data_IF_280439162341
#
_entry.id   IF_280439162341
#
_cell.length_a   1.000
_cell.length_b   1.000
_cell.length_c   1.000
_cell.angle_alpha   90.00
_cell.angle_beta   90.00
_cell.angle_gamma   90.00
#
_symmetry.space_group_name_H-M   'P 1'
#
loop_
_entity.id
_entity.type
_entity.pdbx_description
1 polymer ?
#
# COMPACT_ATOMS: atom_id res chain seq x y z
N UNK A 1 92.66 -12.98 67.54
CA UNK A 1 91.48 -13.58 66.94
C UNK A 1 91.85 -12.84 65.71
N UNK A 2 92.16 -14.06 64.58
CA UNK A 2 91.96 -15.39 64.35
C UNK A 2 91.02 -14.42 62.26
N UNK A 3 92.06 -14.03 61.27
CA UNK A 3 92.90 -15.04 60.65
C UNK A 3 91.97 -14.90 59.19
N UNK A 4 92.48 -14.38 58.47
CA UNK A 4 92.11 -15.12 56.51
C UNK A 4 91.31 -14.31 55.59
N UNK A 5 91.87 -13.08 55.51
CA UNK A 5 91.47 -12.39 54.00
C UNK A 5 92.25 -13.37 52.75
N UNK A 6 92.04 -13.54 51.95
CA UNK A 6 92.08 -14.19 50.64
C UNK A 6 91.84 -15.72 50.43
N UNK A 7 91.35 -16.25 49.37
CA UNK A 7 91.64 -17.18 48.40
C UNK A 7 90.51 -17.14 47.19
N UNK A 8 91.04 -16.78 45.87
CA UNK A 8 90.90 -16.92 44.71
C UNK A 8 89.24 -16.45 44.02
N UNK A 9 89.38 -16.12 43.36
CA UNK A 9 88.83 -15.86 41.93
C UNK A 9 89.04 -17.17 41.24
N UNK A 10 87.24 -17.51 41.26
CA UNK A 10 87.53 -18.61 40.26
C UNK A 10 86.24 -17.92 39.61
N UNK A 11 86.64 -17.47 38.17
CA UNK A 11 85.89 -17.17 36.69
C UNK A 11 85.22 -18.28 36.34
N UNK A 12 83.84 -18.97 36.63
CA UNK A 12 83.46 -19.78 35.67
C UNK A 12 83.02 -18.77 34.58
N UNK A 13 84.09 -19.66 33.43
CA UNK A 13 83.73 -19.20 32.10
C UNK A 13 82.66 -20.34 31.74
N UNK A 14 81.35 -20.11 32.04
CA UNK A 14 80.41 -20.98 31.26
C UNK A 14 80.53 -20.22 29.85
N UNK A 15 80.90 -21.50 28.91
CA UNK A 15 81.50 -20.89 27.63
C UNK A 15 79.75 -20.60 27.42
N UNK A 16 79.66 -19.12 26.82
CA UNK A 16 78.69 -18.38 26.39
C UNK A 16 78.41 -18.90 24.93
N UNK A 17 77.52 -20.08 24.50
CA UNK A 17 76.87 -20.86 24.14
C UNK A 17 76.61 -19.53 22.93
N UNK A 18 77.31 -19.82 21.96
CA UNK A 18 77.13 -18.67 20.92
C UNK A 18 75.50 -19.13 20.56
N UNK A 19 74.87 -18.35 20.87
CA UNK A 19 73.49 -17.94 20.35
C UNK A 19 73.45 -18.15 18.64
N UNK A 20 72.90 -19.01 17.77
CA UNK A 20 73.37 -19.10 16.23
C UNK A 20 72.18 -17.83 15.72
N UNK A 21 72.87 -17.47 14.86
CA UNK A 21 72.86 -15.52 14.66
C UNK A 21 71.03 -15.94 13.71
N UNK A 22 70.09 -15.88 14.04
CA UNK A 22 68.76 -16.13 13.16
C UNK A 22 68.84 -14.90 12.48
N UNK A 23 68.06 -15.06 10.93
CA UNK A 23 67.32 -13.71 10.57
C UNK A 23 65.94 -14.28 10.18
N UNK A 24 65.40 -12.37 10.62
CA UNK A 24 63.98 -13.07 10.37
C UNK A 24 63.59 -12.98 8.56
N UNK A 25 63.08 -13.82 8.47
CA UNK A 25 62.78 -13.83 6.64
C UNK A 25 61.29 -13.50 6.63
N UNK A 26 61.05 -12.63 5.91
CA UNK A 26 59.75 -11.90 5.48
C UNK A 26 59.54 -12.41 3.69
N UNK A 27 57.88 -12.04 3.43
CA UNK A 27 58.05 -12.24 2.08
C UNK A 27 56.24 -12.14 2.07
N UNK A 28 55.88 -11.72 1.04
CA UNK A 28 54.19 -11.40 0.69
C UNK A 28 54.24 -12.64 -0.94
N UNK A 29 53.64 -13.70 -0.88
CA UNK A 29 53.13 -14.32 -2.30
C UNK A 29 52.31 -14.06 -2.87
N UNK A 30 52.21 -13.38 -3.60
CA UNK A 30 50.77 -12.72 -4.52
C UNK A 30 51.86 -13.67 -6.00
N UNK A 31 50.41 -14.52 -6.96
CA UNK A 31 50.42 -14.94 -8.11
C UNK A 31 49.60 -14.17 -9.14
N UNK A 32 50.11 -14.86 -10.35
CA UNK A 32 49.95 -14.47 -11.98
C UNK A 32 48.61 -13.61 -12.45
N UNK A 33 47.65 -14.03 -10.97
CA UNK A 33 46.19 -13.65 -11.20
C UNK A 33 46.01 -12.46 -10.20
N UNK A 34 47.35 -11.91 -9.61
CA UNK A 34 47.07 -10.77 -8.68
C UNK A 34 46.36 -11.34 -7.41
N UNK A 35 45.83 -12.10 -7.45
CA UNK A 35 45.83 -13.03 -5.73
C UNK A 35 47.13 -13.83 -5.03
N UNK A 36 46.41 -12.91 -3.62
CA UNK A 36 47.58 -13.18 -3.04
C UNK A 36 47.23 -14.63 -1.83
N UNK A 37 48.38 -15.66 -1.86
CA UNK A 37 47.85 -17.04 -1.41
C UNK A 37 47.86 -16.92 0.16
N UNK A 38 46.26 -16.70 0.50
CA UNK A 38 45.64 -16.37 2.48
C UNK A 38 46.05 -17.57 2.54
N UNK A 39 46.41 -18.02 3.95
CA UNK A 39 46.70 -19.28 4.85
C UNK A 39 47.00 -20.33 4.13
N UNK A 40 48.10 -20.15 3.05
CA UNK A 40 49.00 -21.08 2.53
C UNK A 40 49.87 -21.68 3.54
N UNK A 41 51.30 -22.65 3.06
CA UNK A 41 52.05 -23.31 4.05
C UNK A 41 53.58 -23.03 2.85
N UNK A 42 54.33 -22.40 4.41
CA UNK A 42 55.87 -22.31 3.97
C UNK A 42 56.32 -23.20 4.46
N UNK A 43 57.30 -24.13 3.83
CA UNK A 43 58.92 -24.99 4.22
C UNK A 43 60.05 -24.16 4.06
N UNK A 44 60.90 -24.01 5.00
CA UNK A 44 62.11 -23.41 4.23
C UNK A 44 63.27 -24.89 4.64
N UNK A 45 64.47 -25.44 3.75
CA UNK A 45 65.12 -26.39 4.16
C UNK A 45 66.13 -25.68 3.88
N UNK A 46 67.24 -26.34 4.46
CA UNK A 46 68.42 -26.21 4.60
C UNK A 46 69.34 -27.13 3.91
N UNK A 47 70.09 -26.41 2.92
CA UNK A 47 71.11 -27.30 1.87
C UNK A 47 72.51 -26.97 1.70
N UNK A 48 73.22 -27.74 1.38
CA UNK A 48 74.99 -27.25 1.83
C UNK A 48 75.48 -27.90 0.70
N UNK A 49 76.58 -27.18 -0.16
CA UNK A 49 77.24 -27.34 -1.44
C UNK A 49 78.04 -29.23 -1.17
N UNK A 50 77.33 -29.92 -1.75
CA UNK A 50 78.05 -31.26 -1.45
C UNK A 50 76.95 -32.42 -1.76
N UNK A 51 75.44 -32.37 -2.30
CA UNK A 51 74.68 -33.13 -2.12
C UNK A 51 73.99 -33.47 -0.88
N UNK A 52 72.77 -34.82 -0.63
CA UNK A 52 72.12 -34.85 -0.03
C UNK A 52 72.92 -36.11 1.14
N UNK A 53 73.82 -34.97 2.16
CA UNK A 53 74.60 -35.91 3.09
C UNK A 53 75.15 -36.82 2.79
N UNK A 54 75.98 -37.08 1.88
CA UNK A 54 77.16 -38.46 1.42
C UNK A 54 77.88 -38.32 2.12
N UNK A 55 78.56 -37.88 3.84
CA UNK A 55 78.86 -37.85 4.96
C UNK A 55 78.31 -37.02 6.14
N UNK A 56 77.77 -37.28 6.81
CA UNK A 56 77.04 -36.95 8.06
C UNK A 56 77.87 -35.87 8.82
N UNK A 57 77.36 -34.30 8.23
CA UNK A 57 77.75 -33.08 8.87
C UNK A 57 76.39 -32.66 9.20
N UNK A 58 76.17 -33.02 10.06
CA UNK A 58 74.69 -31.85 10.73
C UNK A 58 75.20 -30.43 10.63
N UNK A 59 75.17 -29.91 9.82
CA UNK A 59 75.13 -27.93 9.94
C UNK A 59 75.74 -27.44 11.64
N UNK A 60 76.33 -27.10 11.64
CA UNK A 60 76.87 -25.98 13.18
C UNK A 60 76.73 -24.98 12.95
N UNK A 61 77.06 -24.13 14.07
CA UNK A 61 77.34 -22.88 14.00
C UNK A 61 78.08 -23.01 15.56
N UNK A 62 79.72 -22.74 15.70
CA UNK A 62 80.18 -22.89 16.76
C UNK A 62 80.22 -24.52 17.56
N UNK A 63 79.95 -25.80 16.64
CA UNK A 63 79.84 -27.04 17.18
C UNK A 63 78.45 -27.21 17.55
N UNK A 64 77.08 -26.25 17.44
CA UNK A 64 75.84 -26.63 17.62
C UNK A 64 75.07 -26.77 16.43
N UNK A 65 74.44 -28.01 16.71
CA UNK A 65 73.52 -28.21 15.46
C UNK A 65 72.37 -26.99 15.28
N UNK A 66 72.23 -26.86 13.75
CA UNK A 66 70.91 -25.63 12.98
C UNK A 66 69.88 -26.86 12.79
N UNK A 67 68.89 -26.06 13.19
CA UNK A 67 67.73 -26.41 12.25
C UNK A 67 67.68 -26.57 10.82
N UNK A 68 67.60 -27.77 10.49
CA UNK A 68 67.81 -27.79 8.70
C UNK A 68 66.26 -28.12 8.31
N UNK A 69 65.03 -27.86 8.89
CA UNK A 69 63.60 -27.34 8.32
C UNK A 69 62.94 -26.85 9.44
N UNK A 70 62.55 -26.13 8.71
CA UNK A 70 61.58 -24.54 9.89
C UNK A 70 59.95 -24.57 8.64
N UNK A 71 59.28 -24.23 9.25
CA UNK A 71 57.83 -23.94 8.30
C UNK A 71 56.72 -22.71 9.29
N UNK A 72 55.97 -22.36 8.57
CA UNK A 72 54.84 -21.18 9.24
C UNK A 72 54.17 -21.31 8.04
N UNK A 73 53.03 -20.62 8.57
CA UNK A 73 52.14 -20.54 7.49
C UNK A 73 51.89 -19.24 7.20
N UNK A 74 50.80 -18.72 6.01
CA UNK A 74 51.02 -17.96 5.64
C UNK A 74 49.78 -16.47 6.23
N UNK A 75 49.65 -15.45 5.94
CA UNK A 75 48.51 -14.95 7.30
C UNK A 75 47.26 -14.51 5.74
N UNK A 76 45.86 -14.00 5.84
CA UNK A 76 45.47 -13.75 5.01
C UNK A 76 45.45 -12.95 3.97
N UNK A 77 46.82 -12.23 4.36
CA UNK A 77 47.56 -11.37 2.96
C UNK A 77 48.55 -11.72 2.34
N UNK A 78 48.67 -13.65 2.23
CA UNK A 78 49.86 -14.03 1.69
C UNK A 78 50.88 -13.50 2.41
N UNK A 79 51.37 -13.39 3.40
CA UNK A 79 52.40 -13.12 4.00
C UNK A 79 53.16 -14.07 4.43
N UNK A 80 53.94 -14.52 5.51
CA UNK A 80 54.87 -15.21 6.11
C UNK A 80 56.18 -14.51 6.91
N UNK A 81 56.56 -14.93 8.05
CA UNK A 81 57.67 -14.79 8.55
C UNK A 81 58.44 -16.12 8.84
N UNK A 82 59.28 -16.26 8.76
CA UNK A 82 60.19 -17.57 9.48
C UNK A 82 60.77 -17.04 10.42
N UNK A 83 62.02 -17.62 11.20
CA UNK A 83 63.16 -17.43 11.69
C UNK A 83 64.44 -18.37 11.50
N UNK A 84 65.25 -18.40 10.54
CA UNK A 84 66.03 -19.07 9.32
C UNK A 84 67.86 -19.11 10.11
N UNK A 85 68.35 -19.75 10.48
CA UNK A 85 69.48 -19.79 10.54
C UNK A 85 70.66 -18.72 9.65
N UNK A 86 71.30 -17.55 10.11
CA UNK A 86 71.97 -17.21 8.86
C UNK A 86 73.08 -18.00 8.40
N UNK A 87 72.71 -17.96 6.99
CA UNK A 87 74.02 -18.79 6.32
C UNK A 87 75.63 -18.63 5.93
N UNK A 88 75.78 -17.23 6.31
CA UNK A 88 77.04 -16.30 6.75
C UNK A 88 77.68 -17.01 8.15
N UNK A 89 76.55 -17.66 9.07
CA UNK A 89 77.36 -18.13 10.55
C UNK A 89 77.77 -19.28 10.72
N UNK A 90 77.36 -20.26 9.46
CA UNK A 90 77.19 -21.72 9.59
C UNK A 90 78.97 -21.59 9.12
N UNK A 91 79.20 -22.87 10.48
CA UNK A 91 80.64 -23.31 10.37
C UNK A 91 81.14 -23.93 8.71
N UNK A 92 80.37 -24.44 8.27
CA UNK A 92 80.21 -24.78 6.32
C UNK A 92 79.65 -23.86 5.05
N UNK A 93 80.68 -23.40 4.71
CA UNK A 93 80.56 -22.09 3.57
C UNK A 93 79.78 -22.75 2.19
N UNK A 94 78.67 -22.06 2.24
CA UNK A 94 77.94 -22.25 0.94
C UNK A 94 76.50 -22.77 1.12
N UNK A 95 75.81 -22.48 2.37
CA UNK A 95 74.38 -22.72 3.16
C UNK A 95 73.69 -21.81 2.08
N UNK A 96 72.29 -22.80 1.64
CA UNK A 96 71.57 -22.25 1.02
C UNK A 96 70.07 -22.78 1.53
N UNK A 97 69.38 -21.78 1.75
CA UNK A 97 67.55 -22.08 1.84
C UNK A 97 66.59 -22.34 0.67
N UNK A 98 66.27 -23.36 0.95
CA UNK A 98 65.39 -23.63 -0.39
C UNK A 98 63.95 -23.14 0.57
N UNK A 99 62.99 -22.47 0.21
CA UNK A 99 61.73 -21.93 0.67
C UNK A 99 61.05 -22.30 0.07
N UNK A 100 59.82 -22.98 0.41
CA UNK A 100 58.64 -23.44 -0.41
C UNK A 100 57.25 -22.90 -0.26
N UNK A 101 57.15 -21.64 -0.66
CA UNK A 101 55.23 -21.23 -0.42
C UNK A 101 54.14 -22.65 -1.08
N UNK A 102 53.68 -22.49 -0.56
CA UNK A 102 52.45 -23.69 -1.21
C UNK A 102 50.92 -22.64 -1.06
N UNK A 103 49.96 -22.56 -2.06
CA UNK A 103 48.71 -22.15 -1.82
C UNK A 103 47.71 -23.47 -0.99
N UNK A 104 46.85 -22.44 -0.61
CA UNK A 104 45.60 -23.18 -0.15
C UNK A 104 44.65 -23.12 -0.71
N UNK A 105 45.10 -24.12 -1.84
CA UNK A 105 44.03 -24.50 -2.79
C UNK A 105 44.01 -25.93 -3.62
N UNK A 106 43.14 -26.32 -4.18
CA UNK A 106 43.38 -28.07 -4.28
C UNK A 106 44.44 -28.20 -5.57
N UNK A 107 45.07 -27.67 -5.66
CA UNK A 107 46.40 -27.97 -6.53
C UNK A 107 47.36 -28.93 -5.32
N UNK A 108 47.48 -28.58 -4.26
CA UNK A 108 48.55 -28.78 -3.47
C UNK A 108 48.41 -29.81 -2.51
N UNK A 109 47.11 -30.67 -2.21
CA UNK A 109 46.70 -31.67 -1.58
C UNK A 109 48.21 -32.84 -1.21
N UNK A 110 48.78 -33.28 -1.83
CA UNK A 110 49.76 -33.85 -1.48
C UNK A 110 51.12 -33.82 -2.48
N UNK A 111 51.42 -32.55 -3.04
CA UNK A 111 52.65 -32.65 -3.83
C UNK A 111 53.25 -30.59 -3.83
N UNK A 112 54.58 -31.05 -4.38
CA UNK A 112 55.45 -29.50 -4.57
C UNK A 112 54.79 -28.75 -6.22
N UNK A 113 53.36 -29.57 -7.15
CA UNK A 113 53.26 -29.20 -7.92
C UNK A 113 51.96 -28.01 -7.74
N UNK A 114 52.48 -26.63 -8.00
CA UNK A 114 52.17 -24.99 -7.83
C UNK A 114 52.42 -24.36 -6.64
N UNK A 115 53.23 -25.26 -6.18
CA UNK A 115 53.96 -23.84 -5.43
C UNK A 115 55.26 -23.27 -5.73
N UNK A 116 54.88 -22.29 -5.27
CA UNK A 116 56.40 -21.47 -5.46
C UNK A 116 57.67 -21.61 -4.60
N UNK A 117 58.95 -21.81 -5.44
CA UNK A 117 60.50 -22.43 -4.26
C UNK A 117 61.23 -21.51 -5.20
N UNK A 118 62.15 -20.78 -3.87
CA UNK A 118 63.09 -19.91 -3.80
C UNK A 118 64.22 -20.63 -3.19
N UNK A 119 65.20 -20.51 -3.91
CA UNK A 119 66.37 -21.19 -3.12
C UNK A 119 67.90 -19.68 -3.16
N UNK A 120 67.72 -19.15 -1.95
CA UNK A 120 68.53 -18.43 -1.72
C UNK A 120 69.65 -18.36 -0.52
N UNK A 121 70.86 -18.15 -0.37
CA UNK A 121 71.55 -17.33 1.01
C UNK A 121 70.68 -16.46 1.77
N UNK A 122 70.79 -16.66 3.09
CA UNK A 122 70.25 -15.46 4.22
C UNK A 122 70.78 -15.13 5.05
N UNK A 123 71.25 -14.03 4.77
CA UNK A 123 72.24 -13.10 5.48
C UNK A 123 71.94 -11.94 6.40
N UNK A 124 72.34 -11.40 7.50
CA UNK A 124 71.65 -10.19 8.20
C UNK A 124 70.35 -10.79 8.66
N UNK A 125 70.13 -9.57 9.92
CA UNK A 125 68.86 -9.54 10.94
C UNK A 125 67.57 -10.05 10.52
N UNK A 126 67.89 -8.70 9.38
CA UNK A 126 66.23 -9.22 8.36
C UNK A 126 66.06 -9.15 7.03
N UNK A 127 65.19 -10.16 6.05
CA UNK A 127 65.30 -10.54 4.74
C UNK A 127 64.01 -10.82 4.50
N UNK A 128 64.22 -9.69 3.31
CA UNK A 128 62.59 -9.74 2.81
C UNK A 128 62.60 -10.26 1.15
N UNK A 129 62.40 -11.50 1.31
CA UNK A 129 61.98 -11.89 -0.12
C UNK A 129 60.78 -11.63 -1.10
N UNK A 130 59.97 -10.91 -0.78
CA UNK A 130 58.43 -10.28 -1.65
C UNK A 130 58.60 -10.54 -3.13
N UNK A 131 60.00 -9.75 -3.47
CA UNK A 131 60.49 -9.60 -4.95
C UNK A 131 60.51 -10.80 -5.84
N UNK A 132 60.18 -12.27 -4.77
CA UNK A 132 61.33 -13.24 -5.32
C UNK A 132 59.78 -14.60 -5.54
N UNK A 133 58.86 -13.64 -4.74
CA UNK A 133 57.88 -14.45 -4.40
C UNK A 133 56.38 -13.98 -5.19
N UNK A 134 56.62 -12.97 -6.29
CA UNK A 134 55.74 -11.82 -6.37
C UNK A 134 55.38 -12.87 -8.46
N UNK A 135 54.53 -12.96 -8.46
CA UNK A 135 54.35 -13.41 -9.98
C UNK A 135 54.07 -14.79 -10.12
N UNK A 136 54.18 -15.49 -9.02
CA UNK A 136 54.22 -17.10 -8.46
C UNK A 136 53.24 -17.64 -9.77
N UNK A 137 53.05 -18.93 -10.21
CA UNK A 137 51.84 -19.43 -11.05
C UNK A 137 50.77 -19.91 -10.56
N UNK A 138 49.73 -18.76 -10.49
CA UNK A 138 48.13 -19.02 -10.21
C UNK A 138 47.74 -20.51 -9.94
N UNK A 139 46.95 -20.84 -8.95
CA UNK A 139 46.87 -22.33 -8.56
C UNK A 139 45.52 -22.46 -9.88
N UNK A 140 45.41 -23.98 -10.45
CA UNK A 140 44.67 -24.37 -11.46
C UNK A 140 43.88 -25.47 -10.74
N UNK A 141 42.56 -25.78 -10.76
CA UNK A 141 41.91 -26.98 -10.66
C UNK A 141 40.61 -26.89 -10.82
N UNK A 142 40.09 -28.30 -11.21
CA UNK A 142 39.35 -28.68 -11.33
C UNK A 142 38.21 -28.86 -10.28
N UNK A 143 36.58 -27.91 -10.56
CA UNK A 143 35.08 -28.08 -10.05
C UNK A 143 35.59 -29.39 -8.96
N UNK A 144 34.81 -29.34 -8.00
CA UNK A 144 34.89 -30.89 -7.36
C UNK A 144 34.24 -30.69 -5.91
N UNK A 145 33.50 -31.76 -5.26
CA UNK A 145 32.62 -31.46 -3.37
C UNK A 145 33.97 -31.35 -2.78
N UNK A 146 35.15 -31.41 -2.69
CA UNK A 146 36.12 -30.94 -1.99
C UNK A 146 37.40 -29.84 -2.70
N UNK A 147 36.51 -29.49 -3.72
CA UNK A 147 37.69 -28.57 -4.42
C UNK A 147 37.53 -26.86 -3.71
N UNK A 148 38.53 -26.34 -2.94
CA UNK A 148 38.59 -25.14 -3.00
C UNK A 148 40.39 -24.16 -3.81
N UNK A 149 39.82 -23.31 -3.73
CA UNK A 149 40.82 -22.13 -3.90
C UNK A 149 40.37 -20.84 -3.61
N UNK A 150 41.10 -19.72 -4.34
CA UNK A 150 41.05 -18.26 -3.77
C UNK A 150 39.87 -17.12 -4.89
N UNK A 151 39.79 -17.14 -6.21
CA UNK A 151 39.17 -17.32 -7.68
C UNK A 151 38.42 -18.20 -8.64
N UNK A 152 37.34 -17.57 -8.64
CA UNK A 152 36.89 -18.15 -10.02
C UNK A 152 37.56 -18.67 -10.96
N UNK A 153 38.38 -18.09 -11.39
CA UNK A 153 39.68 -17.90 -12.56
C UNK A 153 40.24 -19.36 -12.69
N UNK A 154 40.62 -19.63 -11.11
CA UNK A 154 41.58 -21.09 -10.94
C UNK A 154 40.55 -22.03 -10.78
N UNK A 155 39.76 -22.05 -11.13
CA UNK A 155 38.70 -23.51 -11.51
C UNK A 155 38.67 -23.94 -12.79
N UNK A 156 39.57 -24.88 -13.24
CA UNK A 156 40.08 -25.33 -14.77
C UNK A 156 39.58 -26.61 -15.25
N UNK A 157 39.28 -27.19 -16.00
CA UNK A 157 38.72 -26.20 -17.56
C UNK A 157 37.17 -25.81 -16.32
N UNK A 158 36.08 -24.97 -17.14
CA UNK A 158 35.52 -24.53 -16.83
C UNK A 158 33.84 -25.42 -17.15
N UNK A 159 33.45 -25.20 -15.75
CA UNK A 159 32.51 -26.65 -16.22
C UNK A 159 31.87 -26.62 -16.65
N UNK A 160 31.59 -27.65 -17.43
CA UNK A 160 30.25 -28.37 -18.37
C UNK A 160 28.81 -28.21 -18.12
N UNK A 161 29.13 -28.94 -16.33
CA UNK A 161 27.76 -29.31 -16.10
C UNK A 161 27.09 -28.16 -14.87
N UNK A 162 25.89 -27.52 -15.02
CA UNK A 162 25.44 -26.71 -13.24
C UNK A 162 25.48 -27.38 -12.24
N UNK A 163 25.32 -26.78 -11.24
CA UNK A 163 26.03 -27.83 -9.79
C UNK A 163 26.92 -27.91 -9.45
N UNK A 164 28.89 -27.94 -10.25
CA UNK A 164 29.63 -28.34 -9.90
C UNK A 164 30.13 -27.20 -8.69
N UNK A 165 30.81 -27.62 -7.77
CA UNK A 165 31.14 -26.64 -6.80
C UNK A 165 32.62 -26.60 -6.36
N UNK A 166 32.69 -25.54 -5.90
CA UNK A 166 34.27 -25.29 -4.99
C UNK A 166 34.27 -24.52 -3.62
N UNK A 167 34.90 -24.65 -3.04
CA UNK A 167 35.13 -23.84 -1.83
C UNK A 167 35.83 -22.46 -1.93
N UNK A 168 35.75 -21.23 -1.66
CA UNK A 168 36.49 -20.17 -1.81
C UNK A 168 36.97 -19.47 -0.35
N UNK A 169 38.18 -20.35 -0.38
CA UNK A 169 39.23 -20.02 0.77
C UNK A 169 39.51 -18.33 1.30
N UNK A 170 39.38 -17.36 0.42
CA UNK A 170 39.44 -15.66 1.05
C UNK A 170 38.30 -15.43 1.50
N UNK A 171 37.08 -15.92 1.69
CA UNK A 171 35.72 -15.85 2.69
C UNK A 171 35.63 -16.18 4.19
N UNK A 172 35.70 -15.44 4.70
CA UNK A 172 35.60 -15.71 6.84
C UNK A 172 34.78 -16.75 6.59
N UNK A 173 33.81 -17.02 5.88
CA UNK A 173 32.61 -18.36 6.79
C UNK A 173 32.47 -19.36 5.46
N UNK A 174 32.59 -20.64 5.93
CA UNK A 174 32.55 -22.15 5.21
C UNK A 174 31.34 -21.81 4.54
N UNK A 175 30.15 -21.53 4.37
CA UNK A 175 29.10 -20.93 4.05
C UNK A 175 29.10 -20.07 2.62
N UNK A 176 29.06 -18.90 3.29
CA UNK A 176 29.74 -17.69 1.95
C UNK A 176 30.99 -18.14 1.07
N UNK A 177 31.99 -19.60 1.82
CA UNK A 177 33.16 -20.01 0.63
C UNK A 177 32.23 -20.56 -0.37
N UNK A 178 30.96 -21.51 -0.53
CA UNK A 178 30.67 -22.49 -1.24
C UNK A 178 30.22 -21.39 -2.81
N UNK A 179 30.70 -21.80 -3.90
CA UNK A 179 30.64 -21.10 -5.06
C UNK A 179 29.83 -22.53 -5.30
N UNK A 180 28.74 -22.05 -6.55
CA UNK A 180 28.12 -22.98 -7.43
C UNK A 180 28.21 -22.68 -8.98
N UNK A 181 28.10 -23.62 -9.65
CA UNK A 181 28.26 -22.59 -11.46
C UNK A 181 26.60 -23.02 -11.59
N UNK A 182 26.24 -22.13 -12.13
CA UNK A 182 25.09 -21.97 -12.43
C UNK A 182 24.71 -22.17 -14.37
N UNK A 183 25.90 -22.42 -14.90
CA UNK A 183 25.84 -23.17 -16.19
C UNK A 183 26.29 -22.02 -16.75
N UNK A 184 27.14 -20.60 -16.14
CA UNK A 184 27.48 -19.51 -17.20
C UNK A 184 28.43 -18.98 -16.83
N UNK A 185 28.11 -19.11 -14.99
CA UNK A 185 29.17 -18.32 -13.63
C UNK A 185 29.01 -18.84 -12.58
N UNK A 186 30.17 -18.49 -11.35
CA UNK A 186 29.80 -19.07 -10.17
C UNK A 186 29.23 -18.08 -9.46
N UNK A 187 28.39 -18.54 -8.84
CA UNK A 187 27.07 -17.87 -7.77
C UNK A 187 27.80 -18.59 -6.54
N UNK A 188 27.29 -17.56 -5.16
CA UNK A 188 27.46 -17.89 -4.32
C UNK A 188 26.21 -18.51 -3.56
N UNK A 189 26.26 -19.58 -2.73
CA UNK A 189 24.60 -20.01 -1.92
C UNK A 189 24.54 -19.32 -1.02
N UNK A 190 25.04 -17.97 -1.30
CA UNK A 190 24.17 -17.39 -0.06
C UNK A 190 23.01 -16.31 -0.93
N UNK A 191 22.68 -16.55 -2.20
CA UNK A 191 21.87 -15.28 -3.03
C UNK A 191 20.51 -16.17 -3.38
N UNK A 192 20.22 -17.82 -2.49
CA UNK A 192 18.98 -18.57 -2.75
C UNK A 192 18.23 -17.56 -1.46
N UNK A 193 18.56 -17.22 -0.93
CA UNK A 193 17.48 -16.17 -0.33
C UNK A 193 17.03 -14.87 -0.47
N UNK A 194 17.29 -14.80 -1.75
CA UNK A 194 17.49 -13.27 -2.33
C UNK A 194 16.57 -12.82 -3.31
N UNK A 195 15.73 -14.27 -3.63
CA UNK A 195 14.20 -13.93 -4.97
C UNK A 195 13.68 -13.16 -5.14
N UNK A 196 12.75 -12.75 -6.09
CA UNK A 196 11.58 -12.31 -5.54
C UNK A 196 10.78 -13.15 -5.42
N UNK A 197 9.87 -12.74 -4.56
CA UNK A 197 8.85 -13.27 -4.17
C UNK A 197 7.75 -13.02 -4.93
N UNK A 198 6.57 -14.91 -4.91
CA UNK A 198 5.58 -15.35 -5.81
C UNK A 198 4.75 -15.07 -5.40
N UNK A 199 4.02 -15.16 -6.46
CA UNK A 199 2.45 -15.18 -5.49
C UNK A 199 1.61 -13.78 -5.23
N UNK A 200 0.94 -13.75 -4.06
CA UNK A 200 0.30 -12.49 -3.30
C UNK A 200 1.27 -11.98 -2.70
N UNK A 201 2.73 -12.03 -2.61
CA UNK A 201 3.79 -11.32 -2.07
C UNK A 201 4.46 -10.64 -3.13
N UNK A 202 4.99 -9.50 -2.90
CA UNK A 202 6.02 -8.73 -3.17
C UNK A 202 7.29 -8.66 -2.73
N UNK A 203 8.22 -7.59 -3.54
CA UNK A 203 9.71 -7.64 -2.51
C UNK A 203 10.46 -9.09 -2.92
N UNK A 204 11.64 -8.98 -2.23
CA UNK A 204 12.45 -10.72 -2.25
C UNK A 204 12.55 -11.06 -0.66
N UNK A 205 13.12 -12.12 -0.78
CA UNK A 205 13.35 -12.85 0.47
C UNK A 205 14.43 -12.27 1.19
N UNK A 206 14.93 -12.03 2.59
CA UNK A 206 13.51 -13.35 3.27
C UNK A 206 12.32 -12.34 3.60
N UNK A 207 12.24 -10.99 3.70
CA UNK A 207 11.05 -10.41 3.70
C UNK A 207 10.08 -9.52 3.04
N UNK A 208 9.46 -10.38 2.57
CA UNK A 208 8.49 -10.33 1.55
C UNK A 208 7.08 -9.17 1.79
N UNK A 209 6.30 -8.83 1.53
CA UNK A 209 5.02 -8.27 1.45
C UNK A 209 4.08 -8.39 1.37
N UNK A 210 2.63 -9.05 1.78
CA UNK A 210 1.68 -9.49 1.57
C UNK A 210 0.73 -8.10 0.64
N UNK A 211 0.96 -8.45 -0.30
CA UNK A 211 0.02 -7.09 -1.66
C UNK A 211 -1.00 -7.95 -1.94
N UNK A 212 -1.27 -9.26 -1.94
CA UNK A 212 -2.63 -9.52 -2.51
C UNK A 212 -2.80 -10.90 -1.26
N UNK A 213 -4.38 -11.12 -1.45
CA UNK A 213 -4.85 -11.81 -1.19
C UNK A 213 -5.90 -12.91 -2.03
N UNK A 214 -5.79 -14.12 -2.59
CA UNK A 214 -6.17 -14.68 -3.63
C UNK A 214 -6.26 -13.88 -4.82
N UNK A 215 -5.33 -13.64 -4.93
CA UNK A 215 -4.60 -12.57 -6.22
C UNK A 215 -5.28 -11.39 -6.48
N UNK A 216 -6.16 -10.35 -5.28
CA UNK A 216 -6.88 -9.38 -5.04
C UNK A 216 -6.07 -8.74 -4.29
N UNK A 217 -6.14 -7.06 -4.47
CA UNK A 217 -5.10 -6.24 -3.57
C UNK A 217 -5.15 -6.45 -2.41
N UNK A 218 -4.48 -6.07 -1.80
CA UNK A 218 -4.61 -5.77 0.04
C UNK A 218 -3.90 -4.09 0.38
N UNK A 219 -5.06 -3.43 0.91
CA UNK A 219 -4.19 -2.17 1.34
C UNK A 219 -3.38 -2.46 2.51
N UNK A 220 -2.02 -1.79 2.11
CA UNK A 220 -1.13 -1.64 3.53
C UNK A 220 -1.12 -0.56 4.37
N UNK A 221 -2.22 -0.38 4.83
CA UNK A 221 -3.07 0.15 6.27
C UNK A 221 -3.27 -0.23 7.53
N UNK A 222 -2.28 0.12 8.26
CA UNK A 222 -1.98 -0.36 9.46
C UNK A 222 -3.86 -0.46 10.54
N UNK A 223 -3.77 -1.22 11.09
CA UNK A 223 -5.00 -1.50 11.98
C UNK A 223 -5.02 -0.22 13.07
N UNK A 224 -6.03 0.18 13.24
CA UNK A 224 -5.38 1.45 14.50
C UNK A 224 -6.04 1.11 15.84
N UNK A 225 -7.08 -0.14 15.70
CA UNK A 225 -7.04 -1.10 16.83
C UNK A 225 -6.79 -2.81 16.90
N UNK A 226 -7.17 -3.56 17.63
CA UNK A 226 -7.56 -4.61 18.22
C UNK A 226 -8.37 -5.63 17.25
N UNK A 227 -9.93 -4.59 16.78
CA UNK A 227 -11.15 -5.05 16.45
C UNK A 227 -11.06 -5.07 14.86
N UNK A 228 -10.04 -4.53 14.00
CA UNK A 228 -9.77 -4.66 12.68
C UNK A 228 -9.65 -5.95 11.85
N UNK A 229 -10.58 -6.20 10.95
CA UNK A 229 -10.26 -7.33 10.06
C UNK A 229 -9.78 -7.15 8.61
N UNK A 230 -9.50 -7.74 7.55
CA UNK A 230 -9.47 -7.16 6.03
C UNK A 230 -11.02 -7.82 5.78
N UNK A 231 -11.85 -6.54 5.03
CA UNK A 231 -12.91 -6.62 4.69
C UNK A 231 -12.86 -6.38 3.31
N UNK A 232 -13.69 -7.86 2.44
CA UNK A 232 -13.95 -6.71 0.78
C UNK A 232 -14.57 -5.48 1.08
N UNK A 233 -14.13 -4.77 0.00
CA UNK A 233 -14.95 -2.98 -0.53
C UNK A 233 -15.47 -3.24 -1.64
N UNK A 234 -14.89 -4.38 -2.42
CA UNK A 234 -15.33 -4.36 -4.16
C UNK A 234 -14.33 -3.87 -4.88
N UNK A 235 -13.30 -3.60 -4.44
CA UNK A 235 -11.74 -3.50 -4.95
C UNK A 235 -10.66 -4.02 -4.71
N UNK A 236 -10.51 -4.16 -3.44
CA UNK A 236 -9.36 -4.12 -2.47
C UNK A 236 -10.08 -4.95 -1.01
N UNK A 237 -9.17 -5.78 -0.29
CA UNK A 237 -9.02 -5.86 1.01
C UNK A 237 -8.65 -4.81 1.68
N UNK A 238 -9.65 -4.19 2.60
CA UNK A 238 -9.07 -2.83 3.82
C UNK A 238 -9.37 -3.41 4.80
N UNK A 239 -8.48 -2.75 5.91
CA UNK A 239 -8.62 -3.20 7.29
C UNK A 239 -9.80 -2.16 7.42
N UNK A 240 -10.37 -2.93 8.20
CA UNK A 240 -11.97 -2.01 8.80
C UNK A 240 -12.50 -3.14 9.76
N UNK A 241 -12.95 -2.34 11.09
CA UNK A 241 -13.83 -3.25 12.14
C UNK A 241 -15.28 -3.88 10.89
N UNK A 242 -15.45 -5.28 11.35
CA UNK A 242 -16.51 -5.75 11.36
C UNK A 242 -17.44 -4.75 11.22
N UNK A 243 -18.55 -5.21 10.56
CA UNK A 243 -20.08 -4.53 10.62
C UNK A 243 -21.33 -6.01 11.03
N UNK A 244 -22.50 -5.08 11.66
CA UNK A 244 -23.42 -6.41 11.41
C UNK A 244 -23.86 -6.81 9.74
N UNK A 245 -23.61 -5.61 9.09
CA UNK A 245 -24.31 -5.71 7.68
C UNK A 245 -22.92 -7.07 6.97
N UNK A 246 -22.01 -6.98 7.64
CA UNK A 246 -21.00 -7.99 6.86
C UNK A 246 -21.49 -9.55 7.26
N UNK A 247 -22.06 -9.77 7.97
CA UNK A 247 -22.26 -11.24 9.30
C UNK A 247 -23.91 -11.97 8.64
N UNK A 248 -24.88 -10.56 8.94
CA UNK A 248 -26.18 -10.77 8.13
C UNK A 248 -26.44 -10.71 6.96
N UNK A 249 -27.93 -11.01 6.20
CA UNK A 249 -28.14 -9.85 5.60
C UNK A 249 -28.52 -8.54 5.99
N UNK A 250 -28.19 -7.18 5.32
CA UNK A 250 -28.44 -6.06 5.75
C UNK A 250 -29.14 -5.16 6.13
N UNK A 251 -29.44 -4.82 7.27
CA UNK A 251 -30.67 -3.88 7.51
C UNK A 251 -31.40 -3.07 6.88
N UNK A 252 -32.89 -3.01 6.58
CA UNK A 252 -33.27 -2.26 5.15
C UNK A 252 -34.60 -1.61 5.82
N UNK A 253 -35.07 -0.52 5.68
CA UNK A 253 -36.04 -0.19 5.85
C UNK A 253 -36.76 -0.52 4.20
N UNK A 254 -37.87 -1.33 3.85
CA UNK A 254 -38.19 -1.86 2.49
C UNK A 254 -38.88 -0.91 2.20
N UNK A 255 -40.20 0.17 3.14
CA UNK A 255 -41.15 0.82 2.72
C UNK A 255 -41.03 1.91 3.85
N UNK A 256 -41.33 3.02 3.71
CA UNK A 256 -42.01 4.23 4.69
C UNK A 256 -43.12 4.89 3.88
N UNK A 257 -44.29 4.48 4.03
CA UNK A 257 -45.79 5.21 3.16
C UNK A 257 -46.00 6.38 4.26
N UNK A 258 -46.71 7.25 3.71
CA UNK A 258 -47.18 8.09 4.12
C UNK A 258 -47.29 9.46 3.58
N UNK A 259 -47.19 10.65 4.08
CA UNK A 259 -47.50 11.98 3.69
C UNK A 259 -48.49 12.11 2.24
N UNK A 260 -48.67 13.54 2.16
CA UNK A 260 -50.17 13.70 1.46
C UNK A 260 -49.39 15.19 0.94
N UNK A 261 -50.18 15.58 -0.30
CA UNK A 261 -50.58 17.08 -0.99
C UNK A 261 -51.70 17.62 -0.35
N UNK A 262 -51.62 18.45 0.26
CA UNK A 262 -52.68 19.15 0.73
C UNK A 262 -53.03 20.60 0.29
N UNK A 263 -53.79 21.60 0.66
CA UNK A 263 -54.11 22.99 0.38
C UNK A 263 -53.79 23.84 1.09
N UNK A 264 -52.76 24.93 1.10
CA UNK A 264 -51.91 25.78 1.78
C UNK A 264 -52.93 26.15 2.39
N UNK A 265 -52.75 26.40 3.92
CA UNK A 265 -54.19 26.50 4.92
C UNK A 265 -54.43 25.51 5.65
N UNK A 266 -54.61 24.32 4.89
CA UNK A 266 -55.43 23.26 5.75
C UNK A 266 -54.43 22.68 6.46
N UNK A 267 -54.90 22.06 7.98
CA UNK A 267 -54.64 21.53 8.65
C UNK A 267 -54.44 19.54 8.91
N UNK A 268 -53.17 19.41 8.74
CA UNK A 268 -53.17 17.83 8.97
C UNK A 268 -52.83 17.31 10.62
N UNK A 269 -54.01 16.67 11.08
CA UNK A 269 -54.29 16.15 12.46
C UNK A 269 -53.74 14.63 12.22
N UNK A 270 -52.66 14.61 13.22
CA UNK A 270 -52.19 13.35 13.29
C UNK A 270 -52.18 12.55 11.57
N UNK A 271 -51.37 12.83 11.20
CA UNK A 271 -50.87 11.97 10.10
C UNK A 271 -50.11 10.36 10.40
N UNK A 272 -50.75 9.70 9.58
CA UNK A 272 -50.51 8.66 9.33
C UNK A 272 -49.34 8.04 8.77
N UNK A 273 -48.81 7.05 9.11
CA UNK A 273 -47.48 6.51 8.43
C UNK A 273 -47.76 4.89 8.70
N UNK A 274 -46.85 4.39 7.92
CA UNK A 274 -46.36 2.81 7.44
C UNK A 274 -45.45 2.57 7.20
N UNK A 275 -44.49 1.50 7.25
CA UNK A 275 -42.94 0.93 7.38
C UNK A 275 -43.46 -0.40 7.22
N UNK A 276 -42.02 -1.07 6.24
CA UNK A 276 -41.57 -2.67 6.54
C UNK A 276 -39.81 -2.53 6.46
N UNK A 277 -39.47 -3.52 7.00
CA UNK A 277 -38.15 -3.79 7.24
C UNK A 277 -38.01 -5.18 6.64
N UNK A 278 -36.47 -5.18 6.57
CA UNK A 278 -35.83 -6.69 6.09
C UNK A 278 -36.32 -7.70 7.26
N UNK A 279 -35.73 -7.03 8.37
CA UNK A 279 -35.92 -7.47 10.13
C UNK A 279 -36.10 -6.92 11.11
N UNK A 280 -37.04 -7.49 11.97
CA UNK A 280 -37.12 -6.50 13.00
C UNK A 280 -35.81 -4.97 13.86
N UNK A 281 -36.16 -4.32 13.60
CA UNK A 281 -35.37 -3.23 13.89
C UNK A 281 -35.34 -3.38 15.70
N UNK A 282 -34.47 -3.16 16.09
CA UNK A 282 -33.97 -3.09 18.00
C UNK A 282 -35.02 -1.62 18.19
N UNK A 283 -35.03 -0.40 17.55
CA UNK A 283 -35.41 0.85 17.87
C UNK A 283 -36.14 1.18 16.37
N UNK A 284 -37.24 2.00 16.63
CA UNK A 284 -38.02 2.76 15.55
C UNK A 284 -38.04 4.16 16.36
N UNK A 285 -37.72 5.41 15.27
CA UNK A 285 -38.54 7.02 15.70
C UNK A 285 -38.69 7.80 14.51
N UNK A 286 -39.45 8.23 14.71
CA UNK A 286 -40.08 9.73 12.94
C UNK A 286 -39.35 10.74 13.91
N UNK A 287 -39.10 11.71 13.29
CA UNK A 287 -38.74 13.12 13.11
C UNK A 287 -39.22 13.98 12.88
N UNK A 288 -39.75 14.73 12.82
CA UNK A 288 -40.02 16.15 10.96
C UNK A 288 -39.46 17.69 11.45
N UNK A 289 -39.61 18.05 9.71
CA UNK A 289 -39.18 19.59 10.24
C UNK A 289 -39.74 20.77 10.73
N UNK A 290 -40.92 19.98 11.42
CA UNK A 290 -41.37 21.64 12.14
C UNK A 290 -41.54 21.12 13.87
N UNK A 291 -40.92 20.55 14.56
CA UNK A 291 -40.28 19.75 15.91
C UNK A 291 -41.29 19.57 16.50
N UNK A 292 -42.90 19.16 15.46
CA UNK A 292 -43.94 18.99 16.52
C UNK A 292 -43.85 17.04 16.91
N UNK A 293 -44.01 16.65 18.11
CA UNK A 293 -43.82 15.51 18.86
C UNK A 293 -42.00 14.75 17.66
N UNK A 294 -41.64 15.41 18.28
CA UNK A 294 -40.39 15.00 17.04
C UNK A 294 -39.30 14.93 18.18
N UNK A 295 -38.83 13.91 18.96
CA UNK A 295 -38.42 12.71 18.16
C UNK A 295 -40.09 12.25 19.06
N UNK A 296 -40.84 11.04 18.03
CA UNK A 296 -41.17 10.01 18.53
C UNK A 296 -41.54 8.89 18.64
N UNK A 297 -40.92 8.36 19.79
CA UNK A 297 -40.36 7.10 19.93
C UNK A 297 -41.32 6.02 19.43
N UNK A 298 -41.34 5.14 18.57
CA UNK A 298 -42.24 4.00 18.00
C UNK A 298 -41.84 2.87 18.87
N UNK A 299 -43.04 2.02 18.70
CA UNK A 299 -42.85 0.35 19.29
C UNK A 299 -42.09 -0.31 18.23
N UNK A 300 -41.45 -1.07 18.43
CA UNK A 300 -40.48 -1.58 17.55
C UNK A 300 -41.12 -3.36 17.47
N UNK A 301 -41.17 -3.60 15.69
CA UNK A 301 -41.58 -3.10 14.87
C UNK A 301 -42.51 -1.90 14.55
N UNK A 302 -42.16 -0.71 14.13
CA UNK A 302 -43.02 0.44 13.71
C UNK A 302 -43.72 -0.43 12.21
N UNK A 303 -45.15 -0.74 12.45
CA UNK A 303 -45.66 -0.96 11.31
C UNK A 303 -46.51 0.06 10.73
N UNK A 304 -47.51 0.73 11.34
CA UNK A 304 -48.12 1.71 11.30
C UNK A 304 -48.13 2.51 12.49
N UNK A 305 -48.94 3.62 12.37
CA UNK A 305 -49.34 4.15 13.70
C UNK A 305 -49.10 5.85 13.19
N UNK A 306 -49.43 6.84 14.00
CA UNK A 306 -49.39 8.24 13.78
C UNK A 306 -48.50 9.01 14.35
N UNK A 307 -48.56 10.46 14.26
CA UNK A 307 -47.43 11.50 14.36
C UNK A 307 -48.84 12.28 15.13
N UNK A 308 -48.95 12.26 16.73
CA UNK A 308 -49.82 13.10 17.36
C UNK A 308 -49.09 14.73 16.90
N UNK A 309 -50.33 15.54 16.85
CA UNK A 309 -50.01 16.73 16.01
C UNK A 309 -51.00 17.37 15.20
N UNK A 310 -51.18 19.02 15.21
CA UNK A 310 -51.65 19.21 13.40
C UNK A 310 -50.51 20.31 13.43
N UNK A 311 -50.40 19.87 12.11
CA UNK A 311 -49.55 20.30 10.97
C UNK A 311 -50.36 21.17 9.72
N UNK A 312 -49.39 22.33 9.49
CA UNK A 312 -50.14 23.76 9.54
C UNK A 312 -49.17 24.54 8.36
N UNK A 313 -49.69 24.79 7.36
CA UNK A 313 -48.44 26.25 6.74
C UNK A 313 -49.64 26.97 6.10
N UNK A 314 -49.10 28.08 5.91
CA UNK A 314 -49.77 29.33 5.24
C UNK A 314 -48.84 29.79 3.58
N UNK A 315 -47.86 29.07 3.77
CA UNK A 315 -47.23 29.32 2.16
C UNK A 315 -46.82 28.06 1.91
N UNK A 316 -46.70 27.99 0.56
CA UNK A 316 -46.28 26.74 -0.15
C UNK A 316 -44.87 25.93 0.23
N UNK A 317 -45.09 25.41 1.10
CA UNK A 317 -43.62 24.28 1.67
C UNK A 317 -44.51 23.13 2.06
N UNK A 318 -43.42 22.33 3.40
CA UNK A 318 -43.62 20.95 3.17
C UNK A 318 -42.68 20.89 4.52
N UNK A 319 -43.53 19.94 5.11
CA UNK A 319 -43.05 18.94 6.48
C UNK A 319 -42.40 17.86 6.35
N UNK A 320 -41.27 17.45 6.36
CA UNK A 320 -40.88 16.40 5.89
C UNK A 320 -40.61 15.39 7.24
N UNK A 321 -40.74 14.18 7.44
CA UNK A 321 -40.66 13.25 8.56
C UNK A 321 -39.81 12.36 8.34
N UNK A 322 -38.93 12.00 8.80
CA UNK A 322 -37.87 11.62 8.66
C UNK A 322 -37.57 9.95 9.94
N UNK A 323 -38.15 9.09 9.09
CA UNK A 323 -38.20 7.65 9.43
C UNK A 323 -36.62 7.16 9.88
N UNK A 324 -36.43 6.96 11.26
CA UNK A 324 -35.14 6.53 11.37
C UNK A 324 -35.22 4.90 12.06
N UNK A 325 -34.45 4.18 11.76
CA UNK A 325 -34.63 2.93 12.86
C UNK A 325 -32.88 2.39 12.32
N UNK A 326 -33.31 1.45 14.00
CA UNK A 326 -31.69 0.76 13.79
C UNK A 326 -32.44 -0.95 14.23
N UNK A 327 -31.41 -1.31 13.46
CA UNK A 327 -30.94 -2.74 13.49
C UNK A 327 -29.67 -2.99 13.24
N UNK A 328 -28.78 -4.09 12.72
CA UNK A 328 -27.44 -4.01 12.53
C UNK A 328 -26.54 -2.57 12.47
N UNK A 329 -27.27 -1.91 11.42
CA UNK A 329 -26.98 -0.68 11.23
C UNK A 329 -28.11 0.28 11.28
N UNK A 330 -28.16 2.00 11.30
CA UNK A 330 -29.47 2.75 11.67
C UNK A 330 -29.25 2.91 10.38
N UNK A 331 -30.80 3.14 9.58
CA UNK A 331 -30.96 3.42 8.32
C UNK A 331 -32.15 4.90 8.45
N UNK A 332 -32.81 5.28 7.79
CA UNK A 332 -33.31 6.62 7.60
C UNK A 332 -34.36 6.34 6.29
N UNK A 333 -35.62 6.57 6.07
CA UNK A 333 -36.63 6.59 5.35
C UNK A 333 -37.33 8.36 5.24
N UNK A 334 -37.89 9.18 4.53
CA UNK A 334 -38.76 9.87 4.15
C UNK A 334 -39.78 10.09 3.20
N UNK A 335 -40.45 10.80 4.27
CA UNK A 335 -42.10 10.77 3.53
C UNK A 335 -42.36 12.73 3.81
N UNK A 336 -43.05 13.05 3.06
CA UNK A 336 -43.45 14.86 3.11
C UNK A 336 -45.57 14.73 3.25
N UNK A 337 -45.35 15.91 4.05
CA UNK A 337 -46.49 16.20 3.53
C UNK A 337 -46.14 17.86 3.02
N UNK A 338 -46.95 17.91 1.61
CA UNK A 338 -46.46 18.94 1.04
C UNK A 338 -48.05 20.59 1.04
N UNK A 339 -47.97 21.83 1.49
CA UNK A 339 -48.38 22.68 1.18
C UNK A 339 -48.42 22.84 -0.12
N UNK A 340 -49.58 22.97 -0.93
CA UNK A 340 -49.23 23.92 -2.12
C UNK A 340 -50.98 24.05 -2.65
N UNK A 341 -50.64 25.17 -3.44
CA UNK A 341 -51.70 26.42 -3.70
C UNK A 341 -52.65 25.17 -4.46
N UNK A 342 -54.44 25.45 -4.69
CA UNK A 342 -54.76 25.11 -5.81
C UNK A 342 -54.95 26.13 -7.26
N UNK A 343 -54.82 25.49 -7.77
CA UNK A 343 -55.09 26.55 -9.16
C UNK A 343 -56.57 25.86 -9.73
N UNK A 344 -56.60 27.14 -10.78
CA UNK A 344 -58.26 27.25 -10.86
C UNK A 344 -58.53 27.41 -12.58
N UNK A 345 -59.39 27.37 -13.04
CA UNK A 345 -59.64 27.54 -14.85
C UNK A 345 -61.12 27.93 -14.96
N UNK A 346 -61.38 28.50 -16.14
CA UNK A 346 -63.26 28.42 -16.28
C UNK A 346 -63.27 29.09 -16.84
N UNK A 347 -65.10 29.76 -17.40
CA UNK A 347 -65.26 30.48 -18.29
C UNK A 347 -65.95 31.44 -17.67
N UNK A 348 -66.26 32.82 -18.12
CA UNK A 348 -66.48 33.67 -17.91
C UNK A 348 -66.68 34.36 -18.75
N UNK A 349 -68.15 36.24 -18.34
CA UNK A 349 -67.72 37.56 -18.75
C UNK A 349 -66.35 38.36 -19.07
N UNK A 350 -66.27 39.08 -19.81
CA UNK A 350 -65.05 40.01 -19.99
C UNK A 350 -64.95 40.81 -18.65
N UNK A 351 -63.48 40.90 -18.88
CA UNK A 351 -62.98 41.87 -17.50
C UNK A 351 -63.07 41.98 -16.34
N UNK A 352 -62.98 40.11 -15.77
CA UNK A 352 -62.92 40.40 -14.48
C UNK A 352 -61.25 40.33 -14.13
N UNK A 353 -61.18 41.25 -12.84
CA UNK A 353 -60.04 41.50 -12.57
C UNK A 353 -59.66 41.25 -11.03
N UNK A 354 -61.18 40.58 -10.60
CA UNK A 354 -60.42 39.68 -9.14
C UNK A 354 -61.28 38.33 -9.09
N UNK A 355 -60.73 37.09 -8.22
CA UNK A 355 -61.34 36.19 -7.97
C UNK A 355 -61.07 36.02 -6.41
N UNK A 356 -62.19 35.84 -5.70
CA UNK A 356 -62.52 35.09 -4.43
C UNK A 356 -62.94 33.45 -4.49
N UNK A 357 -62.63 32.99 -3.34
CA UNK A 357 -62.82 31.34 -3.17
C UNK A 357 -64.42 31.02 -3.18
N UNK A 358 -64.77 30.07 -3.41
CA UNK A 358 -65.95 29.84 -2.72
C UNK A 358 -66.03 28.21 -3.28
N UNK A 359 -65.73 27.53 -1.93
CA UNK A 359 -65.61 26.10 -1.85
C UNK A 359 -63.77 25.58 -2.75
N UNK A 360 -64.07 24.53 -3.19
CA UNK A 360 -62.80 24.39 -4.38
C UNK A 360 -63.13 25.05 -5.50
N UNK A 361 -63.76 25.99 -5.76
CA UNK A 361 -63.94 26.64 -6.66
C UNK A 361 -63.35 28.27 -6.56
N UNK A 362 -63.35 29.07 -7.73
CA UNK A 362 -63.04 30.97 -7.58
C UNK A 362 -63.90 31.31 -8.45
N UNK A 363 -64.60 32.48 -7.97
CA UNK A 363 -65.72 33.21 -8.36
C UNK A 363 -65.64 34.29 -9.15
N UNK A 364 -65.40 35.13 -10.35
CA UNK A 364 -64.93 36.19 -10.95
C UNK A 364 -65.12 36.72 -10.13
N UNK A 365 -65.06 38.55 -10.03
CA UNK A 365 -65.39 39.65 -9.84
C UNK A 365 -64.45 40.94 -10.20
N UNK A 366 -64.60 42.25 -9.70
CA UNK A 366 -64.10 43.14 -10.53
C UNK A 366 -64.44 43.43 -12.11
N UNK A 367 -65.63 43.44 -12.61
CA UNK A 367 -65.83 43.82 -13.97
C UNK A 367 -66.75 42.50 -14.60
N UNK A 368 -65.93 40.93 -14.08
CA UNK A 368 -66.96 40.56 -15.21
C UNK A 368 -67.34 39.14 -14.21
N UNK A 369 -68.07 38.18 -14.58
CA UNK A 369 -68.50 36.90 -13.61
C UNK A 369 -68.70 35.95 -14.48
N UNK A 370 -67.88 35.01 -13.55
CA UNK A 370 -67.93 33.24 -13.90
C UNK A 370 -67.69 32.68 -12.84
N UNK A 371 -67.37 31.44 -12.77
CA UNK A 371 -66.91 30.40 -11.86
C UNK A 371 -65.63 29.55 -12.64
N UNK A 372 -64.88 30.01 -11.92
CA UNK A 372 -63.76 28.65 -12.40
C UNK A 372 -63.21 27.38 -11.23
N UNK A 373 -63.02 26.47 -11.54
CA UNK A 373 -63.53 25.22 -11.54
C UNK A 373 -62.05 25.02 -10.80
N UNK A 374 -61.32 24.21 -9.85
CA UNK A 374 -60.40 24.02 -9.31
C UNK A 374 -59.88 22.94 -9.93
N UNK A 375 -58.59 23.34 -10.62
CA UNK A 375 -57.97 22.53 -11.53
C UNK A 375 -57.04 21.17 -10.62
N UNK A 376 -56.95 21.52 -9.56
CA UNK A 376 -56.09 20.51 -8.46
C UNK A 376 -55.09 21.59 -7.55
N UNK A 377 -54.55 20.45 -6.76
CA UNK A 377 -53.14 21.19 -5.86
C UNK A 377 -52.16 20.95 -6.67
N UNK A 378 -51.14 21.93 -7.25
CA UNK A 378 -49.97 21.39 -7.45
C UNK A 378 -48.73 22.48 -6.88
N UNK A 379 -47.16 22.08 -6.99
CA UNK A 379 -46.31 23.02 -7.17
C UNK A 379 -46.00 24.00 -7.93
N UNK A 380 -46.75 23.41 -9.08
CA UNK A 380 -46.30 24.16 -10.49
C UNK A 380 -47.16 23.81 -11.33
N UNK A 381 -47.97 24.84 -12.51
CA UNK A 381 -48.49 25.25 -13.30
C UNK A 381 -48.27 24.29 -14.88
N UNK A 382 -46.82 24.40 -14.71
CA UNK A 382 -46.44 23.97 -16.10
C UNK A 382 -46.98 22.59 -16.49
N UNK A 383 -47.00 22.21 -17.89
CA UNK A 383 -48.21 21.07 -18.16
C UNK A 383 -49.21 21.14 -17.40
N UNK A 384 -49.73 21.68 -16.88
CA UNK A 384 -51.11 21.81 -16.39
C UNK A 384 -52.17 21.62 -17.11
N UNK A 385 -53.15 21.21 -17.46
CA UNK A 385 -54.06 21.09 -18.61
C UNK A 385 -55.49 21.56 -17.55
N UNK A 386 -56.42 22.58 -18.67
CA UNK A 386 -57.44 23.25 -17.86
C UNK A 386 -58.36 22.63 -18.52
N UNK A 387 -59.83 22.63 -18.57
CA UNK A 387 -60.57 22.20 -18.93
C UNK A 387 -60.86 20.41 -19.63
N UNK A 388 -61.51 20.30 -20.43
CA UNK A 388 -61.93 21.42 -21.76
C UNK A 388 -63.14 22.21 -21.02
N UNK A 389 -63.08 23.19 -21.72
CA UNK A 389 -63.78 24.58 -21.41
C UNK A 389 -64.79 24.53 -22.84
N UNK A 390 -65.77 24.39 -22.99
CA UNK A 390 -67.06 25.00 -23.87
C UNK A 390 -67.55 26.59 -23.63
N UNK A 391 -67.00 27.78 -23.93
CA UNK A 391 -67.44 28.81 -23.96
C UNK A 391 -68.34 29.63 -25.45
N UNK A 392 -69.61 30.10 -25.06
CA UNK A 392 -70.67 29.87 -25.75
C UNK A 392 -70.55 31.71 -25.91
N UNK A 393 -69.57 32.80 -26.80
CA UNK A 393 -69.72 33.82 -26.79
C UNK A 393 -68.68 34.69 -25.71
N UNK A 394 -68.03 33.89 -25.00
CA UNK A 394 -67.07 33.87 -23.71
C UNK A 394 -65.40 33.92 -23.32
N UNK A 395 -65.12 34.46 -22.39
CA UNK A 395 -63.90 34.57 -21.88
C UNK A 395 -63.63 33.29 -21.46
N UNK A 396 -62.36 32.34 -21.75
CA UNK A 396 -62.01 31.37 -20.99
C UNK A 396 -60.90 32.47 -19.98
N UNK A 397 -60.93 32.16 -18.54
CA UNK A 397 -59.94 32.73 -17.85
C UNK A 397 -59.08 31.29 -16.66
N UNK A 398 -57.98 31.61 -16.43
CA UNK A 398 -57.20 30.94 -15.32
C UNK A 398 -56.94 31.31 -14.41
N UNK A 399 -57.10 30.54 -13.35
CA UNK A 399 -56.47 31.86 -12.13
C UNK A 399 -55.03 30.92 -11.48
N UNK A 400 -53.80 30.85 -11.33
CA UNK A 400 -52.38 30.03 -11.24
C UNK A 400 -51.47 30.96 -10.83
N UNK A 401 -50.91 30.09 -9.74
CA UNK A 401 -49.27 30.76 -9.11
C UNK A 401 -48.51 31.29 -10.14
N UNK A 402 -46.97 31.46 -9.20
CA UNK A 402 -45.53 31.38 -10.01
C UNK A 402 -45.60 33.04 -10.82
N UNK A 403 -44.66 32.78 -12.09
CA UNK A 403 -44.43 33.96 -12.49
C UNK A 403 -45.55 34.18 -13.68
N UNK A 404 -45.59 35.32 -14.29
CA UNK A 404 -46.77 35.62 -15.43
C UNK A 404 -45.98 34.49 -16.62
N UNK A 405 -46.65 33.79 -16.96
CA UNK A 405 -46.86 32.89 -17.92
C UNK A 405 -46.90 33.53 -19.42
N UNK A 406 -46.07 33.64 -20.09
CA UNK A 406 -46.17 34.21 -21.73
C UNK A 406 -46.98 33.01 -22.57
N UNK A 407 -46.70 31.77 -22.46
CA UNK A 407 -46.97 30.52 -23.18
C UNK A 407 -48.47 29.85 -22.90
N UNK A 408 -49.08 30.11 -23.25
CA UNK A 408 -50.30 29.36 -23.13
C UNK A 408 -50.69 28.69 -24.53
N UNK A 409 -50.91 27.04 -24.45
CA UNK A 409 -51.52 26.62 -25.92
C UNK A 409 -52.90 26.27 -25.54
N UNK A 410 -53.51 25.90 -26.78
CA UNK A 410 -54.71 24.49 -26.39
C UNK A 410 -54.25 23.29 -26.57
N UNK A 411 -54.29 22.51 -25.63
CA UNK A 411 -53.86 21.03 -25.84
C UNK A 411 -54.41 20.33 -26.85
N UNK A 412 -55.75 20.58 -27.40
CA UNK A 412 -56.43 19.97 -28.50
C UNK A 412 -55.45 19.74 -29.90
N UNK A 413 -55.84 21.48 -29.92
CA UNK A 413 -54.96 21.84 -31.05
C UNK A 413 -53.33 21.68 -31.15
N UNK A 414 -52.75 22.08 -30.05
CA UNK A 414 -51.51 22.74 -30.09
C UNK A 414 -51.16 23.92 -30.33
N UNK A 415 -51.94 24.98 -30.55
CA UNK A 415 -51.95 26.15 -31.14
C UNK A 415 -51.48 27.28 -29.93
N UNK A 416 -51.00 28.23 -29.82
CA UNK A 416 -50.96 29.08 -29.43
C UNK A 416 -52.36 30.06 -28.99
N UNK A 417 -52.81 30.09 -27.68
CA UNK A 417 -54.01 30.84 -26.83
C UNK A 417 -53.51 31.90 -26.20
N UNK A 418 -53.99 33.27 -26.70
CA UNK A 418 -53.47 34.77 -26.76
C UNK A 418 -54.21 35.29 -25.37
N UNK A 419 -53.78 35.43 -24.17
CA UNK A 419 -54.20 35.69 -23.08
C UNK A 419 -53.78 36.81 -23.06
N UNK A 420 -54.93 37.98 -22.19
CA UNK A 420 -53.88 39.21 -22.03
C UNK A 420 -52.62 39.40 -20.71
N UNK A 421 -51.76 40.11 -20.64
CA UNK A 421 -51.18 40.30 -19.59
C UNK A 421 -51.90 40.31 -18.02
N UNK A 422 -51.60 38.96 -17.19
CA UNK A 422 -52.04 38.78 -16.42
C UNK A 422 -52.40 39.79 -14.96
N UNK A 423 -53.40 39.69 -14.52
CA UNK A 423 -53.54 40.82 -13.32
C UNK A 423 -52.70 39.96 -11.75
N UNK A 424 -52.20 40.28 -10.87
CA UNK A 424 -51.68 39.67 -9.88
C UNK A 424 -52.54 40.20 -8.94
N UNK A 425 -53.15 39.13 -8.18
CA UNK A 425 -54.66 39.22 -7.45
C UNK A 425 -53.24 37.94 -6.33
N UNK A 426 -54.29 38.67 -4.87
CA UNK A 426 -54.03 38.16 -3.22
C UNK A 426 -55.35 37.16 -3.67
N UNK A 427 -55.31 35.62 -3.56
CA UNK A 427 -56.41 35.11 -3.44
C UNK A 427 -56.53 34.07 -1.95
N UNK A 428 -57.80 34.73 -1.43
CA UNK A 428 -58.12 34.05 -0.12
C UNK A 428 -59.14 32.54 -0.45
N UNK A 429 -58.09 31.80 -0.25
CA UNK A 429 -58.28 30.13 -0.63
C UNK A 429 -59.94 30.05 0.86
N UNK A 430 -59.96 28.98 0.97
CA UNK A 430 -61.40 28.33 1.21
C UNK A 430 -60.98 28.16 2.45
N UNK A 431 -59.78 27.64 3.07
CA UNK A 431 -59.25 28.03 4.44
C UNK A 431 -58.33 29.20 4.85
N UNK A 432 -59.01 30.14 4.26
CA UNK A 432 -57.96 31.73 4.94
C UNK A 432 -57.13 32.14 4.46
N UNK A 433 -56.19 30.69 4.20
CA UNK A 433 -54.84 31.71 3.59
C UNK A 433 -54.90 32.39 1.98
N UNK A 434 -54.08 33.22 1.90
CA UNK A 434 -53.88 34.79 0.83
C UNK A 434 -52.45 33.39 0.00
N UNK A 435 -53.00 33.50 -1.10
CA UNK A 435 -52.05 32.92 -2.23
C UNK A 435 -51.91 33.90 -3.43
N UNK A 436 -50.42 34.29 -3.78
CA UNK A 436 -50.33 35.32 -4.88
C UNK A 436 -50.52 34.49 -6.67
N UNK A 437 -51.39 35.17 -6.94
CA UNK A 437 -52.04 34.37 -8.28
C UNK A 437 -52.09 35.20 -9.01
N UNK A 438 -51.68 34.87 -10.03
CA UNK A 438 -52.20 35.84 -11.19
C UNK A 438 -53.51 35.08 -12.36
N UNK A 439 -54.10 36.13 -12.48
CA UNK A 439 -55.36 35.94 -13.33
C UNK A 439 -55.43 36.17 -15.01
N UNK A 440 -55.17 35.29 -15.80
CA UNK A 440 -55.17 35.58 -17.05
C UNK A 440 -56.75 35.70 -17.77
N UNK A 441 -57.06 36.23 -19.09
CA UNK A 441 -58.28 36.39 -19.45
C UNK A 441 -57.96 36.45 -21.49
N UNK A 442 -58.78 35.05 -21.94
CA UNK A 442 -58.29 35.50 -23.21
C UNK A 442 -58.68 36.39 -24.04
N UNK A 443 -57.49 36.81 -24.96
CA UNK A 443 -58.09 38.52 -25.70
C UNK A 443 -58.83 38.16 -26.43
N UNK A 444 -58.98 36.98 -27.28
CA UNK A 444 -61.33 37.25 -27.96
C UNK A 444 -62.07 36.10 -27.16
N UNK A 445 -63.18 36.65 -27.40
CA UNK A 445 -64.12 35.77 -27.26
C UNK A 445 -64.63 34.90 -27.96
N UNK A 446 -64.78 33.06 -27.24
CA UNK A 446 -64.18 32.51 -27.83
C UNK A 446 -66.06 31.51 -28.14
N UNK A 447 -66.15 30.71 -28.62
CA UNK A 447 -66.97 29.77 -29.15
C UNK A 447 -66.29 28.81 -29.24
N UNK A 448 -66.98 27.37 -29.13
CA UNK A 448 -65.91 25.98 -29.13
C UNK A 448 -65.41 25.41 -27.84
N UNK A 449 -64.56 24.35 -27.98
CA UNK A 449 -64.03 23.25 -27.19
C UNK A 449 -62.67 24.08 -26.79
N UNK A 450 -62.18 24.28 -25.64
CA UNK A 450 -60.78 24.64 -25.70
C UNK A 450 -59.86 23.93 -24.84
N UNK A 451 -59.06 23.64 -24.61
CA UNK A 451 -58.30 22.86 -23.27
C UNK A 451 -57.12 23.14 -22.94
N UNK A 452 -57.12 24.48 -22.27
CA UNK A 452 -55.18 25.67 -21.79
C UNK A 452 -54.57 24.34 -21.57
N UNK A 453 -53.25 24.54 -21.88
CA UNK A 453 -52.18 23.99 -21.12
C UNK A 453 -51.25 24.99 -21.07
N UNK A 454 -50.53 25.33 -19.74
CA UNK A 454 -49.75 25.93 -19.53
C UNK A 454 -48.56 25.50 -20.09
N UNK A 455 -47.47 26.05 -21.02
CA UNK A 455 -46.57 25.36 -21.63
C UNK A 455 -45.00 25.52 -20.85
N UNK A 456 -44.05 24.74 -20.91
CA UNK A 456 -43.26 24.57 -20.40
C UNK A 456 -42.42 26.46 -21.06
#
# INVERSE_FOLDING_TARGET
MIKKLLYWVAIGLVPASAIAATSTVTANVTDTDGQAWSYGTVTAKLSLPGGPFGNIQVPTIGGVAVPTTVSSIMDAAGAFLLSLTDTASLDQNGGQWTITACPNASITANSTTGCAIVTTGVVGTNVNLTSRFTGVVAPRFPAGPDAFGYLDIEVSPTPAIPGSRYYNTSTSTALQGLRLWDGKQWTGVGGIAGGAAGGDLAGTYPNPSVVKLNGNPVTNTAPTNTSMTPVWNGAAYSARQLSLDDLTPAFAINSFSGGQTVEIGASVVNPAFTASYSYIPSTAAITNTDNISSPTNLISPFTNGTIAGTFFKTTQTSTTFTLTATGATTKTATQTIAWSPRVFGGVGSTGATSATASGTNAVLGGGGSGTLSGAGISNSQVNQIFGPYSPANQKIYLLIIGNAHSNIVDNLTGFAMPFNTPTAVTFINQNGAGVAMYLYESTNLLSGTFSPKVAN
#
